data_IF_340640756044
#
_entry.id   IF_340640756044
#
_cell.length_a   1.000
_cell.length_b   1.000
_cell.length_c   1.000
_cell.angle_alpha   90.00
_cell.angle_beta   90.00
_cell.angle_gamma   90.00
#
_symmetry.space_group_name_H-M   'P 1'
#
loop_
_entity.id
_entity.type
_entity.pdbx_description
1 polymer ?
#
# COMPACT_ATOMS: atom_id res chain seq x y z
N UNK A 1 -42.04 -13.15 17.78
CA UNK A 1 -40.52 -13.59 18.09
C UNK A 1 -39.31 -13.04 16.83
N UNK A 2 -39.95 -13.68 15.77
CA UNK A 2 -38.92 -13.00 14.94
C UNK A 2 -39.04 -11.65 14.55
N UNK A 3 -39.89 -10.80 14.74
CA UNK A 3 -39.37 -9.40 14.11
C UNK A 3 -38.59 -8.63 15.27
N UNK A 4 -38.38 -9.02 16.41
CA UNK A 4 -37.51 -8.38 17.54
C UNK A 4 -36.35 -8.61 17.37
N UNK A 5 -35.99 -9.61 16.61
CA UNK A 5 -34.06 -10.14 16.13
C UNK A 5 -34.26 -8.92 15.15
N UNK A 6 -34.92 -9.01 14.17
CA UNK A 6 -34.95 -7.83 12.90
C UNK A 6 -34.38 -6.38 13.29
N UNK A 7 -35.04 -5.70 14.37
CA UNK A 7 -35.19 -4.66 14.97
C UNK A 7 -34.08 -4.59 15.62
N UNK A 8 -33.93 -5.21 16.65
CA UNK A 8 -31.79 -5.13 17.46
C UNK A 8 -31.43 -5.60 16.26
N UNK A 9 -30.87 -5.93 15.48
CA UNK A 9 -30.18 -6.21 14.21
C UNK A 9 -29.48 -4.72 13.47
N UNK A 10 -30.90 -3.91 12.94
CA UNK A 10 -31.23 -2.85 12.68
C UNK A 10 -30.63 -1.57 13.21
N UNK A 11 -31.11 -1.69 15.11
CA UNK A 11 -30.39 -0.84 15.78
C UNK A 11 -29.12 -1.13 16.04
N UNK A 12 -28.60 -2.08 16.33
CA UNK A 12 -26.99 -1.83 16.45
C UNK A 12 -26.38 -1.71 15.22
N UNK A 13 -26.94 -1.78 13.95
CA UNK A 13 -26.04 -1.39 12.95
C UNK A 13 -26.21 0.36 12.85
N UNK A 14 -27.49 1.10 12.88
CA UNK A 14 -27.38 2.29 13.34
C UNK A 14 -26.72 2.71 14.23
N UNK A 15 -26.69 2.27 15.23
CA UNK A 15 -25.95 2.75 16.69
C UNK A 15 -24.02 2.48 15.93
N UNK A 16 -23.70 1.77 15.44
CA UNK A 16 -22.64 1.42 14.87
C UNK A 16 -22.13 2.61 13.64
N UNK A 17 -23.31 3.22 12.90
CA UNK A 17 -22.80 4.08 12.06
C UNK A 17 -22.72 5.65 12.82
N UNK A 18 -24.09 5.47 13.84
CA UNK A 18 -23.87 6.93 14.97
C UNK A 18 -22.34 6.82 15.09
N UNK A 19 -21.73 6.07 15.96
CA UNK A 19 -20.49 5.78 16.94
C UNK A 19 -19.71 6.06 15.71
N UNK A 20 -19.48 5.81 15.02
CA UNK A 20 -18.55 6.08 13.70
C UNK A 20 -18.69 7.58 13.07
N UNK A 21 -20.01 8.44 13.39
CA UNK A 21 -20.21 9.61 12.48
C UNK A 21 -19.62 10.51 13.67
N UNK A 22 -19.87 10.35 14.85
CA UNK A 22 -19.37 11.32 16.15
C UNK A 22 -17.77 11.16 16.06
N UNK A 23 -17.57 10.31 16.15
CA UNK A 23 -15.59 9.95 16.26
C UNK A 23 -15.33 10.77 15.01
N UNK A 24 -15.72 10.77 14.03
CA UNK A 24 -15.13 11.53 13.20
C UNK A 24 -14.87 13.48 13.12
N UNK A 25 -15.48 14.35 14.47
CA UNK A 25 -15.36 15.23 14.51
C UNK A 25 -13.64 15.18 15.51
N UNK A 26 -13.74 14.32 16.16
CA UNK A 26 -12.24 14.56 17.37
C UNK A 26 -10.97 13.78 17.29
N UNK A 27 -10.51 13.53 15.85
CA UNK A 27 -9.43 13.24 15.32
C UNK A 27 -8.39 14.25 15.12
N UNK A 28 -7.08 14.45 15.35
CA UNK A 28 -6.20 14.89 15.25
C UNK A 28 -5.59 14.84 13.55
N UNK A 29 -4.55 15.42 13.56
CA UNK A 29 -3.47 15.43 12.16
C UNK A 29 -3.92 14.73 10.90
N UNK A 30 -3.68 14.85 9.84
CA UNK A 30 -4.19 13.75 8.85
C UNK A 30 -3.04 12.86 9.05
N UNK A 31 -3.96 11.68 9.13
CA UNK A 31 -2.98 10.14 8.93
C UNK A 31 -2.23 10.06 8.25
N UNK A 32 -1.02 10.21 7.99
CA UNK A 32 0.20 9.47 7.10
C UNK A 32 0.17 8.31 5.82
N UNK A 33 -1.39 7.77 6.81
CA UNK A 33 -1.79 6.83 5.92
C UNK A 33 -2.93 7.21 4.96
N UNK A 34 -2.89 8.15 4.75
CA UNK A 34 -3.93 8.68 3.61
C UNK A 34 -3.04 9.18 2.43
N UNK A 35 -1.66 9.44 2.13
CA UNK A 35 -0.80 10.00 1.34
C UNK A 35 -1.33 9.34 -0.60
N UNK A 36 -1.29 7.93 0.03
CA UNK A 36 -1.30 6.82 -1.15
C UNK A 36 -3.13 6.22 -1.86
N UNK A 37 -3.55 7.57 -1.18
CA UNK A 37 -5.44 7.41 -2.04
C UNK A 37 -5.47 8.04 -3.38
N UNK A 38 -6.34 7.66 -4.04
CA UNK A 38 -6.72 7.54 -5.35
C UNK A 38 -4.80 7.50 -6.77
N UNK A 39 -5.31 8.32 -7.83
CA UNK A 39 -4.89 8.00 -8.48
C UNK A 39 -3.04 8.54 -8.83
N UNK A 40 -2.45 7.84 -8.39
CA UNK A 40 -0.77 8.12 -8.77
C UNK A 40 -0.18 7.95 -10.71
N UNK A 41 0.92 8.99 -10.83
CA UNK A 41 1.65 8.59 -11.79
C UNK A 41 2.92 8.92 -11.33
N UNK A 42 4.02 8.19 -12.30
CA UNK A 42 5.07 8.11 -11.90
C UNK A 42 5.97 9.14 -13.06
N UNK A 43 6.66 9.68 -12.71
CA UNK A 43 7.50 11.04 -13.94
C UNK A 43 9.08 10.40 -13.53
N UNK A 44 9.69 9.89 -14.69
CA UNK A 44 10.98 9.24 -14.24
C UNK A 44 11.87 10.72 -14.48
N UNK A 45 11.48 11.64 -15.54
CA UNK A 45 12.37 12.53 -15.97
C UNK A 45 11.91 14.21 -15.95
N UNK A 46 11.20 14.52 -14.58
CA UNK A 46 10.70 15.75 -14.75
C UNK A 46 11.05 17.34 -15.41
N UNK A 47 12.69 17.25 -15.87
CA UNK A 47 13.32 18.31 -16.08
C UNK A 47 13.07 18.26 -17.93
N UNK A 48 12.84 17.13 -18.43
CA UNK A 48 12.39 16.73 -19.90
C UNK A 48 11.69 16.56 -20.30
N UNK A 49 10.51 16.97 -19.85
CA UNK A 49 9.08 16.88 -19.85
C UNK A 49 8.11 18.16 -20.21
N UNK A 50 7.52 18.53 -21.20
CA UNK A 50 7.38 19.94 -21.65
C UNK A 50 7.74 21.00 -21.79
N UNK A 51 9.10 20.22 -22.47
CA UNK A 51 10.22 21.23 -22.64
C UNK A 51 9.74 22.63 -23.71
N UNK A 52 8.60 22.31 -24.76
CA UNK A 52 8.36 23.14 -25.84
C UNK A 52 7.34 23.69 -25.14
N UNK A 53 6.66 24.13 -23.56
CA UNK A 53 5.97 24.87 -23.59
C UNK A 53 6.92 25.77 -22.57
N UNK A 54 6.15 27.34 -22.81
CA UNK A 54 6.57 28.15 -22.12
C UNK A 54 6.79 28.18 -20.52
N UNK A 55 6.25 27.53 -20.25
CA UNK A 55 6.45 27.11 -18.55
C UNK A 55 6.22 25.38 -18.63
N UNK A 56 7.00 24.77 -18.25
CA UNK A 56 7.00 23.14 -18.96
C UNK A 56 6.34 22.67 -17.33
N UNK A 57 6.89 22.82 -16.05
CA UNK A 57 6.27 22.59 -14.88
C UNK A 57 4.93 22.94 -15.05
N UNK A 58 4.33 24.17 -15.01
CA UNK A 58 3.22 24.65 -14.81
C UNK A 58 2.39 23.34 -16.31
N UNK A 59 2.63 23.21 -17.11
CA UNK A 59 1.81 22.68 -17.70
C UNK A 59 1.75 21.18 -17.79
N UNK A 60 2.75 20.82 -17.46
CA UNK A 60 3.22 19.34 -16.24
C UNK A 60 1.54 19.09 -15.09
N UNK A 61 1.55 20.45 -14.00
CA UNK A 61 0.80 20.80 -12.92
C UNK A 61 -0.60 20.58 -13.94
N UNK A 62 -1.17 21.42 -14.63
CA UNK A 62 -2.27 21.84 -15.26
C UNK A 62 -2.83 20.42 -16.13
N UNK A 63 -1.72 19.56 -16.72
CA UNK A 63 -2.26 18.13 -17.20
C UNK A 63 -2.38 17.42 -16.23
N UNK A 64 -2.08 17.05 -15.47
CA UNK A 64 -2.61 16.09 -14.09
C UNK A 64 -3.54 16.78 -13.66
N UNK A 65 -3.62 17.70 -13.34
CA UNK A 65 -4.78 18.43 -12.34
C UNK A 65 -6.16 18.24 -13.52
N UNK A 66 -6.05 18.70 -14.88
CA UNK A 66 -7.18 18.20 -15.71
C UNK A 66 -7.47 16.52 -15.95
N UNK A 67 -6.26 15.88 -15.71
CA UNK A 67 -6.61 14.21 -15.17
C UNK A 67 -6.92 13.66 -14.11
N UNK A 68 -7.04 15.04 -13.08
CA UNK A 68 -8.02 14.29 -11.55
C UNK A 68 -6.31 13.32 -11.28
N UNK A 69 -5.44 13.89 -11.14
CA UNK A 69 -4.52 12.70 -10.42
C UNK A 69 -4.16 13.08 -8.94
N UNK A 70 -3.96 11.90 -8.28
CA UNK A 70 -4.09 12.80 -6.87
C UNK A 70 -2.64 12.85 -6.14
N UNK A 71 -1.63 12.33 -6.73
CA UNK A 71 -0.09 12.23 -6.26
C UNK A 71 0.46 11.83 -7.64
N UNK A 72 2.02 12.51 -7.57
CA UNK A 72 3.19 11.96 -8.56
C UNK A 72 4.04 11.25 -7.47
N UNK A 73 5.07 10.60 -8.51
CA UNK A 73 6.24 9.32 -7.71
C UNK A 73 7.38 10.60 -8.87
N UNK A 74 7.88 11.29 -8.16
CA UNK A 74 9.20 11.48 -9.04
C UNK A 74 10.57 11.46 -8.89
N UNK A 75 11.43 10.82 -9.82
CA UNK A 75 12.72 10.87 -9.64
C UNK A 75 13.86 11.41 -9.30
N UNK A 76 13.96 11.14 -7.97
CA UNK A 76 15.49 12.00 -7.15
C UNK A 76 16.39 11.28 -7.03
N UNK A 77 17.12 9.36 -6.45
CA UNK A 77 17.60 9.18 -6.79
C UNK A 77 18.18 8.10 -7.47
N UNK A 78 19.36 7.60 -8.07
CA UNK A 78 19.50 6.66 -8.66
C UNK A 78 20.94 5.80 -7.97
N UNK A 79 20.48 4.32 -7.34
CA UNK A 79 22.32 4.34 -6.21
C UNK A 79 22.51 5.49 -5.81
N UNK A 80 23.63 5.93 -5.67
CA UNK A 80 24.28 6.78 -4.44
C UNK A 80 24.45 8.23 -5.35
N UNK A 81 23.50 8.23 -6.26
CA UNK A 81 23.61 9.02 -7.37
C UNK A 81 22.17 10.23 -6.65
N UNK A 82 22.34 11.50 -6.43
CA UNK A 82 21.44 12.21 -5.86
C UNK A 82 21.11 13.25 -7.05
N UNK A 83 20.23 12.74 -7.96
CA UNK A 83 19.93 13.73 -9.25
C UNK A 83 19.79 15.17 -9.46
N UNK A 84 19.29 15.82 -8.28
CA UNK A 84 19.20 17.34 -7.92
C UNK A 84 20.63 17.65 -7.92
N UNK A 85 21.52 17.23 -7.41
CA UNK A 85 22.68 17.67 -7.54
C UNK A 85 23.78 17.29 -8.85
N UNK A 86 24.00 15.37 -8.60
CA UNK A 86 24.98 14.84 -9.84
C UNK A 86 24.43 14.91 -11.05
N UNK A 87 22.81 15.16 -11.60
CA UNK A 87 22.78 14.95 -12.93
C UNK A 87 22.35 17.08 -13.14
N UNK A 88 23.23 16.82 -14.09
CA UNK A 88 23.42 18.55 -14.75
C UNK A 88 22.12 19.43 -15.43
N UNK A 89 21.60 18.24 -15.65
CA UNK A 89 20.20 18.99 -16.33
C UNK A 89 19.04 18.91 -15.61
N UNK A 90 19.06 17.86 -14.59
CA UNK A 90 18.06 17.93 -13.38
C UNK A 90 18.56 19.19 -12.55
N UNK A 91 19.53 20.13 -11.94
CA UNK A 91 20.71 20.60 -10.92
C UNK A 91 20.13 21.99 -11.85
N UNK A 92 20.59 21.93 -13.11
CA UNK A 92 19.71 23.51 -13.90
C UNK A 92 18.36 23.76 -13.78
N UNK A 93 17.45 22.84 -14.44
CA UNK A 93 15.92 22.56 -14.16
C UNK A 93 15.67 23.16 -12.84
N UNK A 94 15.91 22.68 -12.01
CA UNK A 94 15.47 22.62 -10.53
C UNK A 94 16.16 24.17 -9.82
N UNK A 95 17.00 24.82 -10.40
CA UNK A 95 18.12 26.60 -10.35
C UNK A 95 17.14 27.06 -10.71
N UNK A 96 16.91 26.41 -11.97
CA UNK A 96 15.31 27.69 -12.97
C UNK A 96 13.98 27.73 -12.48
N UNK A 97 13.56 26.55 -11.65
CA UNK A 97 12.52 26.53 -11.02
C UNK A 97 12.46 27.28 -9.71
N UNK A 98 13.92 27.91 -8.95
CA UNK A 98 13.76 28.02 -7.65
C UNK A 98 13.67 27.35 -6.61
N UNK A 99 14.36 25.93 -6.86
CA UNK A 99 14.32 25.19 -5.83
C UNK A 99 13.50 24.31 -5.76
N UNK A 100 12.97 22.60 -4.44
CA UNK A 100 12.74 21.87 -5.01
C UNK A 100 11.39 22.11 -4.29
N UNK A 101 11.50 23.26 -3.33
CA UNK A 101 10.21 23.54 -2.53
C UNK A 101 9.20 23.92 -3.26
N UNK A 102 9.50 24.89 -4.71
CA UNK A 102 8.83 25.96 -5.60
C UNK A 102 8.27 24.36 -6.22
N UNK A 103 8.64 23.76 -6.52
CA UNK A 103 8.52 22.25 -7.78
C UNK A 103 7.30 22.09 -7.31
N UNK A 104 7.44 21.30 -5.45
CA UNK A 104 6.07 20.96 -4.71
C UNK A 104 4.84 21.75 -4.44
N UNK A 105 5.30 23.04 -4.22
CA UNK A 105 4.21 23.96 -3.75
C UNK A 105 3.31 23.98 -4.73
N UNK A 106 4.10 23.76 -5.93
CA UNK A 106 2.78 24.51 -7.87
C UNK A 106 2.01 23.03 -7.80
N UNK A 107 2.61 21.46 -7.40
CA UNK A 107 1.87 20.02 -7.23
C UNK A 107 0.90 20.56 -5.60
N UNK A 108 0.97 21.17 -4.48
CA UNK A 108 0.23 21.12 -3.59
C UNK A 108 -0.80 22.04 -4.31
N UNK A 109 -0.82 23.10 -4.66
CA UNK A 109 -1.65 24.38 -5.28
C UNK A 109 -2.72 23.60 -6.22
N UNK A 110 -2.32 22.75 -7.04
CA UNK A 110 -3.30 21.89 -7.72
C UNK A 110 -4.12 20.87 -6.86
N UNK A 111 -3.31 20.36 -5.55
CA UNK A 111 -4.20 19.71 -4.67
C UNK A 111 -3.95 18.36 -4.94
N UNK A 112 -2.28 18.34 -5.38
CA UNK A 112 -1.68 16.85 -6.14
C UNK A 112 -0.78 17.04 -5.00
N UNK A 113 -0.71 15.45 -4.07
CA UNK A 113 0.58 15.31 -3.82
C UNK A 113 2.36 14.45 -4.36
N UNK A 114 3.20 15.10 -3.67
CA UNK A 114 4.48 14.60 -4.48
C UNK A 114 5.32 13.77 -3.40
N UNK A 115 5.67 12.56 -3.68
CA UNK A 115 6.21 11.48 -3.50
C UNK A 115 7.55 11.48 -4.27
N UNK A 116 8.74 11.47 -3.96
CA UNK A 116 9.93 11.47 -4.01
C UNK A 116 10.44 10.08 -4.23
N UNK A 117 11.19 9.40 -5.11
CA UNK A 117 11.78 8.08 -5.33
C UNK A 117 12.86 8.02 -5.86
N UNK A 118 13.90 6.92 -5.01
CA UNK A 118 15.36 6.49 -5.28
C UNK A 118 15.34 5.06 -6.09
N UNK A 119 16.39 4.94 -7.33
CA UNK A 119 15.92 3.59 -7.64
C UNK A 119 17.27 3.16 -6.68
N UNK A 120 17.23 1.78 -6.25
CA UNK A 120 18.27 1.20 -5.02
C UNK A 120 18.90 -0.48 -5.04
N UNK A 121 20.44 -0.18 -5.28
CA UNK A 121 20.78 -1.53 -5.58
C UNK A 121 21.56 -2.67 -4.37
N UNK A 122 21.35 -1.65 -3.30
CA UNK A 122 21.80 -2.27 -1.79
C UNK A 122 23.32 -3.30 -2.36
N UNK A 123 24.35 -2.80 -3.21
CA UNK A 123 26.17 -3.17 -3.47
C UNK A 123 27.06 -1.95 -4.26
N UNK A 124 27.66 -1.40 -3.77
CA UNK A 124 28.50 -0.58 -4.67
C UNK A 124 28.97 -0.97 -6.42
N UNK A 125 28.69 0.20 -7.15
CA UNK A 125 28.73 -0.25 -8.43
C UNK A 125 28.20 -1.63 -9.06
N UNK A 126 26.74 -2.02 -8.76
CA UNK A 126 25.59 -2.43 -9.14
C UNK A 126 24.85 -1.31 -10.19
N UNK A 127 24.24 -2.29 -11.07
CA UNK A 127 23.66 -1.44 -12.19
C UNK A 127 24.05 -2.56 -13.75
N UNK A 128 23.02 -1.75 -14.52
CA UNK A 128 23.18 -2.58 -16.40
C UNK A 128 24.83 -2.35 -16.26
N UNK A 129 25.90 -2.93 -17.36
CA UNK A 129 26.85 -2.46 -17.42
C UNK A 129 26.52 -1.23 -18.07
N UNK A 130 27.66 0.38 -17.85
CA UNK A 130 27.95 1.70 -18.38
C UNK A 130 26.62 2.66 -17.76
N UNK A 131 25.61 1.84 -16.49
CA UNK A 131 25.24 2.54 -15.90
C UNK A 131 25.39 2.17 -14.07
N UNK A 132 26.76 1.57 -14.04
CA UNK A 132 26.77 1.13 -12.16
C UNK A 132 26.81 2.19 -10.97
N UNK A 133 25.36 2.11 -11.13
CA UNK A 133 25.46 3.34 -10.45
C UNK A 133 25.02 2.93 -8.74
N UNK A 134 24.63 1.83 -8.63
CA UNK A 134 24.51 1.64 -7.00
C UNK A 134 25.68 1.38 -5.76
N UNK A 135 24.82 1.86 -4.86
CA UNK A 135 25.49 2.15 -3.87
C UNK A 135 25.89 1.10 -2.79
N UNK A 136 26.63 1.18 -1.85
CA UNK A 136 26.45 0.08 -0.50
C UNK A 136 25.28 0.77 0.04
N UNK A 137 24.82 0.22 1.22
CA UNK A 137 23.53 0.59 1.84
C UNK A 137 23.53 2.01 2.48
N UNK A 138 24.68 2.71 2.90
CA UNK A 138 25.06 3.69 3.13
C UNK A 138 24.93 5.07 2.81
N UNK A 139 25.91 4.68 1.43
CA UNK A 139 26.00 5.63 0.41
C UNK A 139 24.60 5.86 -0.35
N UNK A 140 23.12 4.50 -0.55
CA UNK A 140 22.08 5.02 -1.24
C UNK A 140 21.52 5.57 0.29
N UNK A 141 21.69 5.17 1.73
CA UNK A 141 21.09 5.66 2.53
C UNK A 141 21.21 7.51 2.66
N UNK A 142 22.27 8.20 2.43
CA UNK A 142 22.99 9.45 2.83
C UNK A 142 21.60 9.50 1.23
N UNK A 143 21.51 8.98 -0.38
CA UNK A 143 20.87 9.71 -0.85
C UNK A 143 19.84 9.79 -0.33
N UNK A 144 18.98 8.94 0.01
CA UNK A 144 17.61 8.80 1.10
C UNK A 144 17.39 10.49 1.73
N UNK A 145 18.35 9.99 2.59
CA UNK A 145 18.33 11.58 3.65
C UNK A 145 18.08 12.42 2.59
N UNK A 146 18.95 12.88 1.74
CA UNK A 146 18.73 14.43 0.97
C UNK A 146 17.65 14.48 0.21
N UNK A 147 16.65 13.18 0.25
CA UNK A 147 15.24 13.51 -0.41
C UNK A 147 14.48 13.82 0.52
N UNK A 148 14.51 12.56 1.84
CA UNK A 148 13.87 13.45 3.18
C UNK A 148 13.83 14.15 3.74
N UNK A 149 15.15 15.62 3.45
CA UNK A 149 15.54 16.52 3.88
C UNK A 149 14.54 17.72 2.88
N UNK A 150 14.31 17.13 2.33
CA UNK A 150 13.33 17.93 1.13
C UNK A 150 11.82 18.54 1.81
N UNK A 151 12.08 19.94 2.61
CA UNK A 151 10.74 20.24 2.76
C UNK A 151 9.32 19.68 1.77
N UNK A 152 8.05 19.84 2.65
CA UNK A 152 6.87 19.82 1.78
C UNK A 152 7.03 18.09 0.99
N UNK A 153 7.57 17.40 1.20
CA UNK A 153 7.22 16.28 0.22
C UNK A 153 6.03 15.31 1.33
N UNK A 154 5.08 14.60 0.32
CA UNK A 154 4.16 13.56 0.78
C UNK A 154 4.78 12.26 1.40
N UNK A 155 5.69 11.87 0.25
CA UNK A 155 6.70 10.72 0.73
C UNK A 155 7.83 10.30 -0.08
N UNK A 156 8.11 9.03 0.54
CA UNK A 156 9.33 8.14 -0.56
C UNK A 156 8.94 7.16 -0.97
N UNK A 157 9.58 6.45 -2.12
CA UNK A 157 9.12 5.07 -2.53
C UNK A 157 10.59 5.02 -2.69
N UNK A 158 11.02 3.67 -2.27
CA UNK A 158 12.40 2.91 -2.52
C UNK A 158 11.64 2.04 -3.75
N UNK A 159 12.49 2.12 -5.17
CA UNK A 159 12.56 1.23 -6.11
C UNK A 159 13.68 0.31 -5.93
N UNK A 160 13.43 -1.19 -5.33
CA UNK A 160 13.87 -2.15 -5.04
C UNK A 160 13.50 -3.49 -6.05
N UNK A 161 13.70 -3.31 -7.15
CA UNK A 161 13.27 -4.69 -8.11
C UNK A 161 14.21 -5.55 -8.38
N UNK A 162 14.94 -5.93 -9.07
CA UNK A 162 15.67 -7.06 -9.70
C UNK A 162 16.93 -6.93 -9.32
N UNK A 163 17.37 -5.37 -9.51
CA UNK A 163 18.62 -4.86 -9.48
C UNK A 163 19.43 -4.82 -7.90
N UNK A 164 18.83 -4.70 -7.08
CA UNK A 164 18.80 -5.15 -5.56
C UNK A 164 19.66 -5.90 -5.51
N UNK A 165 20.90 -6.07 -5.32
CA UNK A 165 22.04 -7.15 -5.23
C UNK A 165 22.44 -7.34 -3.99
N UNK A 166 22.02 -6.27 -2.76
CA UNK A 166 22.27 -6.55 -1.50
C UNK A 166 21.50 -7.44 -0.69
N UNK A 167 22.09 -7.41 0.48
CA UNK A 167 21.45 -9.05 1.35
C UNK A 167 20.06 -8.15 1.83
N UNK A 168 19.20 -9.40 2.97
CA UNK A 168 18.59 -9.12 3.77
C UNK A 168 19.23 -7.82 5.13
N UNK A 169 20.30 -8.35 4.97
CA UNK A 169 21.20 -7.83 6.22
C UNK A 169 21.26 -6.09 5.68
N UNK A 170 22.35 -5.62 4.32
CA UNK A 170 21.81 -4.57 4.09
C UNK A 170 20.60 -3.59 3.94
N UNK A 171 19.73 -4.50 3.84
CA UNK A 171 18.73 -3.55 3.18
C UNK A 171 18.28 -2.94 4.59
N UNK A 172 18.36 -3.71 5.75
CA UNK A 172 17.61 -3.40 7.04
C UNK A 172 19.33 -2.57 7.37
N UNK A 173 20.39 -2.47 6.95
CA UNK A 173 21.04 -1.35 7.53
C UNK A 173 20.98 0.09 6.65
N UNK A 174 20.14 -0.21 5.17
CA UNK A 174 19.88 0.80 4.93
C UNK A 174 18.56 1.26 5.28
N UNK A 175 17.60 0.84 6.06
CA UNK A 175 15.97 1.29 6.72
C UNK A 175 16.51 1.83 7.87
N UNK A 176 17.33 0.85 8.88
CA UNK A 176 17.22 1.45 9.91
C UNK A 176 18.57 2.76 10.01
N UNK A 177 19.30 3.19 9.01
CA UNK A 177 19.89 4.33 8.94
C UNK A 177 18.77 5.64 8.22
N UNK A 178 17.89 5.30 7.50
CA UNK A 178 16.67 6.41 6.96
C UNK A 178 15.89 6.61 8.57
N UNK A 179 15.78 5.11 8.98
CA UNK A 179 14.46 5.38 10.07
C UNK A 179 15.42 6.47 11.58
N UNK A 180 16.51 6.06 11.68
CA UNK A 180 17.17 7.01 12.40
C UNK A 180 16.99 8.54 12.53
N UNK A 181 17.34 8.67 10.74
CA UNK A 181 17.39 10.01 10.54
C UNK A 181 16.39 10.68 10.19
N UNK A 182 14.64 9.92 10.07
CA UNK A 182 13.62 10.28 10.45
C UNK A 182 13.22 10.81 11.59
N UNK A 183 13.67 9.81 12.87
CA UNK A 183 13.44 10.07 14.54
C UNK A 183 14.37 11.11 14.89
N UNK A 184 15.69 11.17 14.46
CA UNK A 184 16.44 12.74 14.65
C UNK A 184 15.87 14.26 14.45
N UNK A 185 15.32 14.08 13.23
CA UNK A 185 14.72 14.70 12.40
C UNK A 185 13.06 15.21 12.72
N UNK A 186 12.52 14.42 13.94
CA UNK A 186 11.17 14.40 13.85
C UNK A 186 10.32 14.25 12.78
N UNK A 187 10.68 13.46 11.75
CA UNK A 187 9.82 13.61 9.91
C UNK A 187 8.74 12.00 10.78
N UNK A 188 7.50 12.46 10.13
CA UNK A 188 6.66 11.14 9.72
C UNK A 188 6.52 11.86 8.47
N UNK A 189 7.17 10.69 7.41
CA UNK A 189 7.04 10.23 5.95
C UNK A 189 6.72 9.37 5.71
N UNK A 190 5.64 8.88 4.84
CA UNK A 190 4.79 7.60 4.33
C UNK A 190 6.45 7.30 3.44
N UNK A 191 6.51 5.88 3.55
CA UNK A 191 7.48 5.20 2.93
C UNK A 191 7.03 4.12 2.46
N UNK A 192 6.76 3.98 1.06
CA UNK A 192 6.62 2.39 0.27
C UNK A 192 8.10 2.08 -0.51
N UNK A 193 7.64 1.39 -0.80
CA UNK A 193 8.79 0.38 -1.54
C UNK A 193 7.82 -0.18 -2.74
N UNK A 194 8.81 -0.36 -4.00
CA UNK A 194 8.55 -0.85 -5.50
C UNK A 194 8.88 -2.52 -5.70
N UNK A 195 8.57 -2.85 -6.50
CA UNK A 195 9.29 -4.29 -6.76
C UNK A 195 8.77 -5.00 -8.23
N UNK A 196 8.86 -5.93 -8.28
CA UNK A 196 8.26 -7.19 -9.48
C UNK A 196 6.66 -7.62 -8.87
N UNK A 197 6.02 -7.44 -9.70
CA UNK A 197 4.86 -8.17 -9.77
C UNK A 197 4.64 -8.94 -8.42
N UNK A 198 5.55 -10.14 -8.97
CA UNK A 198 5.43 -11.73 -8.39
C UNK A 198 6.89 -11.42 -7.46
N UNK A 199 6.59 -11.25 -6.31
CA UNK A 199 7.51 -11.27 -5.59
C UNK A 199 8.47 -12.23 -5.13
N UNK A 200 8.34 -13.60 -6.26
CA UNK A 200 9.34 -14.81 -6.76
C UNK A 200 10.19 -14.76 -7.57
N UNK A 201 9.68 -13.20 -8.41
CA UNK A 201 10.62 -13.00 -9.43
C UNK A 201 11.59 -12.44 -9.30
N UNK A 202 12.71 -13.33 -10.06
CA UNK A 202 14.36 -13.00 -9.88
C UNK A 202 14.75 -12.75 -11.13
N UNK A 203 15.89 -12.19 -11.56
CA UNK A 203 17.18 -12.29 -12.18
C UNK A 203 18.50 -13.07 -11.60
N UNK A 204 17.61 -13.97 -10.66
CA UNK A 204 18.83 -14.21 -9.57
C UNK A 204 18.09 -15.09 -8.73
N UNK A 205 18.89 -15.40 -7.53
CA UNK A 205 18.29 -16.06 -6.39
C UNK A 205 16.65 -15.41 -5.63
N UNK A 206 15.84 -16.41 -5.85
CA UNK A 206 14.89 -16.02 -5.13
C UNK A 206 14.07 -15.93 -3.87
N UNK A 207 15.14 -16.50 -3.12
CA UNK A 207 15.41 -16.61 -1.93
C UNK A 207 15.55 -15.65 -1.25
N UNK A 208 16.84 -15.05 -1.76
CA UNK A 208 17.28 -13.68 -1.55
C UNK A 208 16.68 -12.66 -1.75
N UNK A 209 15.81 -12.48 -2.61
CA UNK A 209 14.59 -11.40 -2.84
C UNK A 209 13.70 -11.51 -1.73
N UNK A 210 13.12 -12.68 -1.37
CA UNK A 210 12.15 -12.42 -0.41
C UNK A 210 12.53 -12.73 1.05
N UNK A 211 13.49 -12.39 1.00
CA UNK A 211 14.10 -12.14 2.68
C UNK A 211 14.17 -10.24 2.80
N UNK A 212 14.75 -9.91 1.66
CA UNK A 212 14.62 -8.67 1.39
C UNK A 212 13.82 -7.82 1.32
N UNK A 213 12.83 -8.41 0.57
CA UNK A 213 11.08 -7.78 0.94
C UNK A 213 10.70 -7.93 2.41
N UNK A 214 11.14 -9.15 2.67
CA UNK A 214 10.27 -9.25 4.37
C UNK A 214 10.96 -8.11 5.24
N UNK A 215 12.35 -7.04 4.77
CA UNK A 215 12.96 -6.18 5.86
C UNK A 215 12.33 -4.87 5.21
N UNK A 216 12.14 -4.75 4.13
CA UNK A 216 11.74 -3.70 3.69
C UNK A 216 10.25 -3.76 4.04
N UNK A 217 9.32 -4.59 4.36
CA UNK A 217 8.16 -4.66 4.75
C UNK A 217 7.98 -4.06 6.05
N UNK A 218 9.13 -4.56 7.24
CA UNK A 218 9.32 -3.76 8.46
C UNK A 218 9.23 -2.14 8.37
N UNK A 219 9.68 -1.86 7.77
CA UNK A 219 10.47 -0.67 7.63
C UNK A 219 9.78 0.63 6.77
N UNK A 220 8.28 0.16 5.72
CA UNK A 220 7.88 1.02 5.25
C UNK A 220 5.94 0.92 5.52
N UNK A 221 5.64 1.31 4.89
CA UNK A 221 4.04 1.30 4.95
C UNK A 221 3.25 0.73 4.13
N UNK A 222 3.57 0.37 2.79
CA UNK A 222 2.76 0.13 2.15
C UNK A 222 4.36 -0.56 0.88
N UNK A 223 3.44 -1.74 0.10
CA UNK A 223 4.32 -2.40 -1.35
C UNK A 223 3.77 -1.62 -2.41
N UNK A 224 4.75 -1.37 -3.49
CA UNK A 224 4.08 -1.16 -4.95
C UNK A 224 4.44 -1.77 -6.00
N UNK A 225 4.06 -3.23 -5.79
CA UNK A 225 4.02 -4.55 -7.13
C UNK A 225 4.21 -3.42 -8.81
N UNK A 226 4.78 -3.93 -9.68
CA UNK A 226 4.97 -3.37 -10.67
C UNK A 226 4.29 -4.33 -11.51
N UNK A 227 3.49 -4.18 -12.06
CA UNK A 227 2.23 -5.02 -12.96
C UNK A 227 2.11 -4.90 -14.05
N UNK A 228 3.19 -4.85 -15.25
CA UNK A 228 3.78 -4.57 -16.26
C UNK A 228 3.25 -5.68 -17.88
N UNK A 229 2.20 -6.42 -17.47
CA UNK A 229 2.21 -7.14 -18.80
C UNK A 229 1.32 -6.51 -20.01
N UNK A 230 1.97 -6.71 -21.43
CA UNK A 230 1.15 -5.94 -22.48
C UNK A 230 0.02 -6.10 -22.82
N UNK A 231 -1.23 -7.55 -21.69
CA UNK A 231 -2.44 -7.54 -22.17
C UNK A 231 -2.80 -8.65 -20.80
N UNK A 232 -3.95 -8.11 -20.47
CA UNK A 232 -4.98 -9.05 -19.41
C UNK A 232 -4.12 -8.41 -17.92
N UNK A 233 -4.15 -6.95 -18.25
CA UNK A 233 -3.55 -6.00 -16.94
C UNK A 233 -4.45 -6.76 -15.41
N UNK A 234 -5.85 -6.47 -15.47
CA UNK A 234 -6.13 -7.05 -14.55
C UNK A 234 -6.16 -7.90 -13.57
N UNK A 235 -5.83 -9.64 -14.88
CA UNK A 235 -5.76 -10.91 -14.14
C UNK A 235 -4.34 -11.04 -13.52
N UNK A 236 -3.27 -10.26 -14.17
CA UNK A 236 -2.24 -10.31 -13.33
C UNK A 236 -2.07 -9.41 -12.12
N UNK A 237 -3.22 -8.46 -12.11
CA UNK A 237 -3.32 -8.07 -10.41
C UNK A 237 -3.88 -9.23 -9.49
N UNK A 238 -4.94 -9.84 -10.05
CA UNK A 238 -5.35 -10.95 -9.56
C UNK A 238 -4.05 -11.55 -8.90
N UNK A 239 -3.23 -12.15 -9.63
CA UNK A 239 -2.36 -13.16 -9.65
C UNK A 239 -1.17 -12.36 -8.36
N UNK A 240 -1.03 -11.47 -8.73
CA UNK A 240 0.07 -10.28 -7.88
C UNK A 240 -0.72 -10.27 -6.32
N UNK A 241 -2.00 -10.18 -5.96
CA UNK A 241 -2.34 -10.32 -4.87
C UNK A 241 -2.24 -11.94 -4.27
N UNK A 242 -2.31 -12.93 -5.07
CA UNK A 242 -2.52 -14.28 -5.26
C UNK A 242 -0.94 -14.91 -4.40
N UNK A 243 0.07 -14.06 -5.55
CA UNK A 243 1.20 -14.31 -4.67
C UNK A 243 1.87 -13.39 -4.09
N UNK A 244 1.88 -12.47 -3.85
CA UNK A 244 2.09 -11.41 -2.31
C UNK A 244 1.26 -12.36 -0.87
N UNK A 245 -0.12 -12.49 -1.04
CA UNK A 245 -1.19 -13.17 0.14
C UNK A 245 -0.49 -14.18 0.20
N UNK A 246 0.51 -15.21 -0.50
CA UNK A 246 1.11 -16.79 -0.25
C UNK A 246 2.09 -15.94 0.40
N UNK A 247 3.44 -15.26 0.16
CA UNK A 247 4.32 -15.41 0.52
C UNK A 247 3.87 -14.57 2.40
N UNK A 248 2.94 -13.12 2.53
CA UNK A 248 2.45 -12.94 3.65
C UNK A 248 2.10 -13.97 4.35
N UNK A 249 1.10 -14.88 3.88
CA UNK A 249 1.06 -16.40 4.44
C UNK A 249 1.97 -17.14 5.11
N UNK A 250 3.17 -16.88 4.44
CA UNK A 250 4.53 -17.55 4.73
C UNK A 250 5.27 -17.64 5.96
N UNK A 251 5.66 -15.83 5.98
CA UNK A 251 6.23 -14.92 6.76
C UNK A 251 5.35 -15.08 8.28
N UNK A 252 4.13 -14.83 8.14
CA UNK A 252 3.88 -15.16 9.34
C UNK A 252 3.53 -16.48 10.02
N UNK A 253 4.05 -17.75 8.89
CA UNK A 253 4.08 -18.72 10.19
C UNK A 253 5.32 -19.02 10.95
N UNK A 254 4.94 -19.85 12.37
CA UNK A 254 5.84 -19.69 13.24
C UNK A 254 7.03 -20.49 12.66
N UNK A 255 8.18 -20.09 12.76
CA UNK A 255 9.47 -20.55 12.17
C UNK A 255 10.74 -20.19 12.32
N UNK A 256 10.48 -18.80 12.18
CA UNK A 256 11.78 -17.82 12.02
C UNK A 256 12.36 -17.35 13.08
N UNK A 257 11.90 -17.70 14.93
CA UNK A 257 12.44 -17.45 15.90
C UNK A 257 11.87 -15.68 16.18
N UNK A 258 11.30 -14.65 15.61
CA UNK A 258 10.58 -13.75 15.55
C UNK A 258 9.19 -14.14 16.40
N UNK A 259 9.23 -12.89 17.64
CA UNK A 259 7.36 -12.96 17.83
C UNK A 259 6.45 -12.22 16.79
N UNK A 260 5.04 -12.85 16.85
CA UNK A 260 4.45 -13.15 15.92
C UNK A 260 3.58 -11.76 15.23
N UNK A 261 3.73 -10.50 16.41
CA UNK A 261 3.84 -9.10 16.31
C UNK A 261 5.16 -8.55 15.53
N UNK A 262 6.18 -9.13 15.50
CA UNK A 262 7.43 -8.41 14.68
C UNK A 262 7.04 -9.19 13.26
N UNK A 263 6.50 -10.31 12.73
CA UNK A 263 6.29 -11.03 11.77
C UNK A 263 5.13 -10.42 10.91
N UNK A 264 4.21 -9.64 11.81
CA UNK A 264 3.03 -8.85 10.95
C UNK A 264 3.53 -7.70 10.82
N UNK A 265 4.80 -7.23 11.10
CA UNK A 265 5.00 -5.45 10.69
C UNK A 265 5.42 -6.07 9.23
N UNK A 266 5.82 -6.85 8.67
CA UNK A 266 6.14 -7.22 7.36
C UNK A 266 4.98 -7.33 6.48
N UNK A 267 4.13 -7.31 6.89
CA UNK A 267 2.67 -7.23 5.84
C UNK A 267 1.96 -6.34 5.59
N UNK A 268 2.05 -5.70 4.62
CA UNK A 268 1.83 -4.32 3.99
C UNK A 268 0.50 -4.18 3.24
N UNK A 269 -0.07 -2.87 3.39
CA UNK A 269 -0.98 -2.94 1.90
C UNK A 269 -0.52 -2.61 0.68
N UNK A 270 -1.53 -3.36 -0.27
CA UNK A 270 -0.84 -3.14 -1.94
C UNK A 270 -0.76 -1.97 -2.69
N UNK A 271 -0.03 -1.14 -2.96
CA UNK A 271 -0.37 0.00 -3.98
C UNK A 271 -0.45 -0.50 -5.20
N UNK A 272 -0.75 -1.02 -6.33
CA UNK A 272 -0.08 -1.73 -7.62
C UNK A 272 0.22 -0.44 -8.84
N UNK A 273 1.18 -0.62 -9.11
CA UNK A 273 1.60 0.15 -9.96
C UNK A 273 1.79 -0.70 -11.77
N UNK A 274 0.64 -0.16 -12.19
CA UNK A 274 0.64 -0.48 -13.81
C UNK A 274 0.96 -0.41 -14.83
N UNK A 275 0.93 -0.88 -16.17
CA UNK A 275 1.83 -0.44 -16.95
C UNK A 275 1.00 0.90 -17.65
N UNK A 276 1.76 1.84 -18.36
CA UNK A 276 1.13 2.84 -19.58
C UNK A 276 1.30 2.87 -20.61
N UNK A 277 2.15 2.51 -21.06
CA UNK A 277 3.02 2.47 -22.11
C UNK A 277 2.87 1.18 -22.99
N UNK A 278 2.59 1.26 -24.47
CA UNK A 278 2.22 0.20 -25.72
C UNK A 278 1.18 -0.80 -25.17
N UNK A 279 0.01 -0.35 -24.53
CA UNK A 279 -0.58 -0.96 -24.03
C UNK A 279 -2.45 -0.37 -24.53
N UNK A 280 -3.62 -0.99 -24.94
CA UNK A 280 -4.60 -0.69 -25.01
C UNK A 280 -5.61 0.06 -23.82
N UNK A 281 -6.09 1.17 -24.44
CA UNK A 281 -6.87 1.77 -22.82
C UNK A 281 -8.04 0.97 -22.16
N UNK A 282 -8.61 0.11 -22.55
CA UNK A 282 -9.46 -0.83 -21.79
C UNK A 282 -8.84 -1.75 -20.99
N UNK A 283 -7.62 -1.84 -21.01
CA UNK A 283 -6.88 -2.67 -20.35
C UNK A 283 -6.33 -1.42 -19.21
N UNK A 284 -6.00 -0.73 -19.34
CA UNK A 284 -6.06 0.19 -18.14
C UNK A 284 -7.48 0.82 -17.37
N UNK A 285 -8.12 0.94 -17.92
CA UNK A 285 -9.94 0.44 -17.23
C UNK A 285 -10.11 -0.23 -16.29
N UNK A 286 -10.15 -1.69 -17.09
CA UNK A 286 -9.90 -2.83 -16.50
C UNK A 286 -8.97 -3.49 -15.10
N UNK A 287 -7.83 -2.91 -15.00
CA UNK A 287 -6.82 -2.22 -14.33
C UNK A 287 -7.09 -1.87 -12.95
N UNK A 288 -7.29 -0.46 -13.48
CA UNK A 288 -7.95 -0.19 -12.32
C UNK A 288 -9.51 -0.30 -11.70
N UNK A 289 -10.41 -0.23 -12.36
CA UNK A 289 -11.09 -1.71 -11.66
C UNK A 289 -11.18 -3.05 -10.91
N UNK A 290 -10.51 -3.53 -10.93
CA UNK A 290 -9.94 -4.74 -10.28
C UNK A 290 -9.38 -4.37 -8.82
N UNK A 291 -8.29 -3.12 -9.38
CA UNK A 291 -7.46 -2.68 -7.88
C UNK A 291 -8.38 -2.01 -6.63
N UNK A 292 -9.61 -0.96 -7.37
CA UNK A 292 -10.55 -0.32 -6.63
C UNK A 292 -11.65 -1.10 -6.14
N UNK A 293 -12.20 -2.06 -7.21
CA UNK A 293 -13.09 -3.30 -6.23
C UNK A 293 -12.49 -4.14 -5.37
N UNK A 294 -11.35 -4.30 -4.68
CA UNK A 294 -10.42 -5.49 -4.28
C UNK A 294 -10.65 -4.50 -2.99
N UNK A 295 -10.64 -3.31 -2.86
CA UNK A 295 -10.75 -2.16 -2.05
C UNK A 295 -9.07 -1.68 -1.75
N UNK A 296 -8.19 -1.59 -2.52
CA UNK A 296 -6.84 -1.08 -2.86
C UNK A 296 -7.13 0.49 -2.35
N UNK A 297 -5.77 0.99 -1.54
CA UNK A 297 -5.94 2.62 -1.53
C UNK A 297 -5.91 2.93 -2.65
N UNK A 298 -4.69 2.63 -3.25
CA UNK A 298 -4.43 3.49 -5.05
C UNK A 298 -4.70 2.53 -6.12
N UNK A 299 -4.21 3.41 -6.95
CA UNK A 299 -3.71 2.87 -7.94
C UNK A 299 -2.41 3.73 -8.92
N UNK A 300 -1.49 3.08 -9.73
CA UNK A 300 -0.64 4.31 -10.64
C UNK A 300 -0.47 3.61 -11.88
N UNK A 301 0.52 4.63 -12.89
CA UNK A 301 0.67 4.23 -13.95
C UNK A 301 2.33 4.53 -13.88
N UNK A 302 3.00 3.81 -14.75
CA UNK A 302 4.19 4.00 -15.15
C UNK A 302 4.28 4.25 -17.24
N UNK A 303 4.49 5.54 -17.20
CA UNK A 303 4.99 6.82 -16.60
C UNK A 303 4.36 7.76 -17.44
N UNK A 304 3.92 9.40 -17.48
CA UNK A 304 3.70 10.52 -17.48
C UNK A 304 3.75 10.56 -19.27
N UNK A 305 5.22 10.28 -19.39
CA UNK A 305 5.34 10.66 -21.11
C UNK A 305 5.03 9.62 -22.09
N UNK A 306 4.87 8.47 -21.26
CA UNK A 306 4.17 7.10 -22.32
C UNK A 306 3.01 6.95 -22.40
N UNK A 307 2.11 7.73 -21.51
CA UNK A 307 0.64 7.45 -21.65
C UNK A 307 0.34 8.76 -23.17
N UNK A 308 -0.54 7.74 -24.16
CA UNK A 308 -1.10 8.45 -25.20
C UNK A 308 -2.09 9.52 -24.26
N UNK A 309 -3.02 10.19 -25.60
CA UNK A 309 -4.28 10.42 -25.19
C UNK A 309 -5.42 10.04 -25.03
N UNK A 310 -5.79 9.07 -25.07
CA UNK A 310 -6.79 7.86 -24.99
C UNK A 310 -6.55 7.31 -23.95
N UNK A 311 -5.16 6.86 -23.55
CA UNK A 311 -4.87 6.25 -22.28
C UNK A 311 -4.92 7.17 -21.32
N UNK A 312 -4.59 8.29 -21.15
CA UNK A 312 -4.50 9.63 -20.24
C UNK A 312 -6.17 9.88 -20.11
N UNK A 313 -7.53 9.43 -20.97
CA UNK A 313 -8.56 10.11 -20.79
C UNK A 313 -9.47 8.56 -20.32
N UNK A 314 -9.09 7.23 -20.52
CA UNK A 314 -9.54 6.72 -19.66
C UNK A 314 -8.75 6.83 -18.70
N UNK A 315 -7.43 6.83 -18.13
CA UNK A 315 -7.43 6.60 -16.88
C UNK A 315 -8.04 8.21 -16.05
N UNK A 316 -8.13 9.12 -16.40
CA UNK A 316 -9.40 10.06 -15.86
C UNK A 316 -10.49 9.88 -15.64
N UNK A 317 -11.40 8.72 -16.55
CA UNK A 317 -12.43 8.85 -16.43
C UNK A 317 -13.32 7.36 -15.92
N UNK A 318 -12.11 6.22 -15.81
CA UNK A 318 -12.48 5.15 -15.45
C UNK A 318 -13.58 5.07 -13.98
N UNK A 319 -13.38 5.63 -13.21
CA UNK A 319 -14.01 5.80 -12.02
C UNK A 319 -16.21 6.34 -12.38
N UNK A 320 -16.01 7.12 -13.17
CA UNK A 320 -17.42 7.46 -13.82
C UNK A 320 -18.36 6.69 -14.25
N UNK A 321 -17.67 5.72 -14.99
CA UNK A 321 -18.86 4.75 -15.38
C UNK A 321 -19.05 3.45 -14.30
N UNK A 322 -18.25 3.77 -13.09
CA UNK A 322 -18.22 2.84 -12.14
C UNK A 322 -19.34 3.96 -10.89
N UNK A 323 -19.13 4.86 -10.63
CA UNK A 323 -20.36 5.52 -10.02
C UNK A 323 -21.94 5.59 -10.63
N UNK A 324 -21.73 5.80 -11.96
CA UNK A 324 -23.16 5.55 -12.59
C UNK A 324 -23.70 4.07 -12.61
N UNK A 325 -22.52 2.92 -12.90
CA UNK A 325 -23.16 1.79 -12.57
C UNK A 325 -23.13 1.08 -11.52
N UNK A 326 -22.45 1.88 -10.21
CA UNK A 326 -22.69 0.94 -8.95
C UNK A 326 -22.40 1.96 -8.01
N UNK A 327 -22.83 2.76 -7.58
CA UNK A 327 -22.98 3.79 -6.46
C UNK A 327 -22.42 3.11 -4.92
N UNK A 328 -23.20 1.67 -5.21
CA UNK A 328 -22.57 1.40 -3.38
C UNK A 328 -21.15 0.82 -3.54
N UNK A 329 -20.26 0.40 -4.18
CA UNK A 329 -19.13 -0.08 -4.65
C UNK A 329 -18.09 0.85 -4.32
N UNK A 330 -18.39 2.59 -5.16
CA UNK A 330 -17.50 3.10 -4.29
C UNK A 330 -17.77 3.49 -3.04
N UNK A 331 -19.06 3.33 -2.49
CA UNK A 331 -18.72 3.64 -0.33
C UNK A 331 -18.65 2.40 0.13
N UNK A 332 -18.47 1.19 -0.31
CA UNK A 332 -17.60 0.20 -0.06
C UNK A 332 -16.58 0.48 -0.05
N UNK A 333 -15.32 0.42 -1.24
CA UNK A 333 -14.18 0.79 -1.36
C UNK A 333 -14.03 2.03 -0.39
N UNK A 334 -14.41 3.13 -0.31
CA UNK A 334 -13.92 3.95 0.79
C UNK A 334 -14.02 3.55 2.32
N UNK A 335 -15.27 2.69 2.17
CA UNK A 335 -15.45 2.11 3.89
C UNK A 335 -14.49 1.22 4.09
N UNK A 336 -13.41 0.24 3.24
CA UNK A 336 -12.73 -0.64 3.24
C UNK A 336 -11.18 0.51 3.37
N UNK A 337 -11.04 1.38 2.56
CA UNK A 337 -10.18 2.02 2.75
C UNK A 337 -9.91 2.40 4.26
N UNK A 338 -11.23 3.19 4.86
CA UNK A 338 -10.82 4.13 6.20
C UNK A 338 -11.01 2.83 7.40
N UNK A 339 -11.12 1.28 6.81
CA UNK A 339 -10.99 0.43 8.06
C UNK A 339 -8.94 -0.12 7.72
N UNK A 340 -9.19 0.00 6.24
CA UNK A 340 -7.10 -0.14 6.57
C UNK A 340 -6.16 0.76 7.42
N UNK A 341 -6.87 2.48 7.37
CA UNK A 341 -6.61 3.73 7.94
C UNK A 341 -6.28 3.28 9.19
N UNK A 342 -7.44 2.53 9.74
CA UNK A 342 -7.81 2.45 11.12
C UNK A 342 -7.13 0.95 11.81
N UNK A 343 -6.58 -0.11 11.26
CA UNK A 343 -5.94 -1.10 11.35
C UNK A 343 -4.76 -0.37 12.50
N UNK A 344 -4.94 -1.21 13.76
CA UNK A 344 -3.40 -1.32 14.15
C UNK A 344 -2.30 -1.90 13.37
N UNK A 345 -1.23 -0.97 12.96
CA UNK A 345 0.08 -1.75 12.63
C UNK A 345 0.87 -2.67 13.25
N UNK A 346 0.90 -2.42 14.46
CA UNK A 346 1.51 -3.35 15.32
C UNK A 346 0.48 -4.63 15.49
N UNK A 347 -0.22 -4.90 15.59
CA UNK A 347 -1.07 -6.53 16.43
C UNK A 347 -2.38 -6.66 14.85
N UNK A 348 -2.68 -5.57 14.49
CA UNK A 348 -3.75 -6.40 13.25
C UNK A 348 -5.00 -5.98 13.41
N UNK A 349 -4.94 -5.59 15.13
CA UNK A 349 -6.35 -5.16 15.77
C UNK A 349 -6.97 -3.98 14.91
N UNK A 350 -8.73 -3.69 15.46
CA UNK A 350 -9.34 -2.47 15.11
C UNK A 350 -9.51 -2.41 16.93
N UNK A 351 -9.40 -1.19 17.51
CA UNK A 351 -9.64 -1.05 19.07
C UNK A 351 -8.78 -2.11 19.81
N UNK A 352 -7.83 -3.37 19.80
CA UNK A 352 -7.66 -4.15 20.43
C UNK A 352 -8.26 -5.03 21.09
N UNK A 353 -9.86 -5.18 20.18
CA UNK A 353 -10.88 -5.89 20.66
C UNK A 353 -11.05 -6.84 19.76
N UNK A 354 -11.68 -8.31 19.93
CA UNK A 354 -11.87 -9.64 19.07
C UNK A 354 -13.22 -8.96 18.32
N UNK A 355 -14.07 -8.35 19.07
CA UNK A 355 -15.52 -8.55 18.50
C UNK A 355 -15.04 -7.44 16.70
N UNK A 356 -14.92 -6.15 17.48
CA UNK A 356 -14.40 -5.32 16.21
C UNK A 356 -13.63 -5.73 14.76
N UNK A 357 -12.47 -6.37 15.38
CA UNK A 357 -11.62 -6.86 14.36
C UNK A 357 -12.02 -7.56 13.52
N UNK A 358 -13.05 -8.89 14.32
CA UNK A 358 -13.73 -9.83 13.68
C UNK A 358 -15.21 -9.37 12.44
N UNK A 359 -15.76 -8.31 13.15
CA UNK A 359 -16.52 -7.63 11.82
C UNK A 359 -15.83 -6.73 11.09
N UNK A 360 -14.71 -6.05 11.47
CA UNK A 360 -13.68 -5.75 10.29
C UNK A 360 -13.35 -6.27 9.11
N UNK A 361 -12.80 -7.90 9.51
CA UNK A 361 -12.59 -9.11 8.60
C UNK A 361 -13.50 -8.98 8.17
N UNK A 362 -14.73 -9.39 8.49
CA UNK A 362 -15.23 -9.94 7.50
C UNK A 362 -16.34 -8.54 6.88
N UNK A 363 -16.35 -7.43 6.92
CA UNK A 363 -16.50 -6.61 5.53
C UNK A 363 -15.50 -6.47 4.75
N UNK A 364 -14.17 -7.16 5.13
CA UNK A 364 -12.77 -7.48 3.66
C UNK A 364 -13.82 -8.61 2.91
N UNK A 365 -13.75 -9.66 4.12
CA UNK A 365 -14.08 -10.79 2.98
C UNK A 365 -15.54 -10.87 2.53
N UNK A 366 -16.43 -9.79 2.81
CA UNK A 366 -17.54 -9.97 1.80
C UNK A 366 -17.30 -9.06 1.25
N UNK A 367 -16.97 -8.21 1.22
CA UNK A 367 -15.81 -7.48 0.18
C UNK A 367 -15.74 -8.25 -1.24
N UNK A 368 -14.70 -8.81 -1.04
CA UNK A 368 -14.08 -10.06 -1.88
C UNK A 368 -12.76 -10.13 -1.89
N UNK A 369 -12.55 -9.62 -0.66
CA UNK A 369 -10.89 -9.74 -0.49
C UNK A 369 -10.97 -11.07 0.11
N UNK A 370 -9.55 -11.93 -0.15
CA UNK A 370 -9.09 -13.25 0.40
C UNK A 370 -8.36 -13.16 1.94
N UNK A 371 -8.50 -14.41 1.92
CA UNK A 371 -7.50 -14.60 3.50
C UNK A 371 -6.04 -14.26 3.16
N UNK A 372 -6.28 -13.90 1.63
CA UNK A 372 -4.02 -13.63 1.53
C UNK A 372 -3.74 -12.12 1.93
N UNK A 373 -4.72 -11.05 1.50
CA UNK A 373 -5.46 -9.69 1.88
C UNK A 373 -4.32 -9.36 2.93
N UNK A 374 -3.55 -7.79 3.18
CA UNK A 374 -2.62 -7.84 4.13
C UNK A 374 -3.37 -7.08 5.70
N UNK A 375 -4.64 -6.82 4.96
CA UNK A 375 -5.59 -6.10 6.11
C UNK A 375 -6.52 -7.75 7.17
N UNK A 376 -6.98 -8.61 6.20
CA UNK A 376 -7.61 -9.72 6.40
C UNK A 376 -6.78 -10.43 7.60
N UNK A 377 -5.37 -11.15 6.71
CA UNK A 377 -4.63 -11.90 7.45
C UNK A 377 -3.96 -11.29 8.85
N UNK A 378 -3.81 -9.77 8.68
CA UNK A 378 -3.30 -9.52 10.38
C UNK A 378 -4.25 -9.48 10.94
N UNK A 379 -5.71 -9.09 11.15
CA UNK A 379 -7.40 -8.90 11.57
C UNK A 379 -7.06 -10.79 11.85
N UNK A 380 -6.94 -11.80 11.31
CA UNK A 380 -7.57 -12.90 11.37
C UNK A 380 -6.44 -13.54 12.50
N UNK A 381 -5.04 -13.33 12.52
CA UNK A 381 -3.88 -13.15 13.09
C UNK A 381 -4.37 -12.75 14.47
N UNK A 382 -4.79 -11.78 14.53
CA UNK A 382 -5.22 -11.25 15.75
C UNK A 382 -6.53 -12.04 16.35
N UNK A 383 -7.19 -12.44 15.59
CA UNK A 383 -8.26 -13.00 16.62
C UNK A 383 -7.38 -14.58 17.21
N UNK A 384 -7.57 -15.42 16.22
CA UNK A 384 -6.56 -16.92 15.98
C UNK A 384 -5.81 -16.34 17.65
N UNK A 385 -5.17 -15.76 17.62
CA UNK A 385 -4.25 -15.53 19.34
C UNK A 385 -5.22 -15.02 20.36
N UNK A 386 -6.52 -14.67 20.16
CA UNK A 386 -7.18 -14.19 21.03
C UNK A 386 -8.24 -15.48 21.97
N UNK A 387 -7.83 -16.68 21.19
CA UNK A 387 -8.51 -18.15 21.60
C UNK A 387 -8.35 -18.67 22.77
N UNK A 388 -9.13 -18.51 24.10
CA UNK A 388 -9.08 -18.90 25.28
C UNK A 388 -8.69 -20.81 24.85
N UNK A 389 -8.17 -21.28 26.13
CA UNK A 389 -8.02 -22.93 26.41
C UNK A 389 -9.66 -23.38 26.15
N UNK A 390 -10.88 -22.73 26.71
CA UNK A 390 -11.71 -23.81 26.33
C UNK A 390 -12.67 -23.57 24.94
N UNK A 391 -11.88 -22.78 23.99
CA UNK A 391 -12.32 -22.76 22.71
C UNK A 391 -13.33 -21.40 22.44
N UNK A 392 -13.39 -20.32 23.60
CA UNK A 392 -14.32 -19.10 23.58
C UNK A 392 -12.71 -18.21 23.12
N UNK A 393 -13.32 -17.10 22.49
CA UNK A 393 -12.15 -16.03 21.96
C UNK A 393 -12.28 -14.42 22.98
N UNK A 394 -11.65 -13.67 23.18
CA UNK A 394 -11.76 -12.86 23.96
C UNK A 394 -12.18 -12.64 25.43
N UNK A 395 -12.33 -11.40 25.51
CA UNK A 395 -12.81 -10.88 26.78
C UNK A 395 -14.61 -10.92 27.41
N UNK A 396 -15.16 -10.98 26.26
CA UNK A 396 -16.87 -11.05 25.95
C UNK A 396 -16.83 -12.51 25.49
N UNK A 397 -16.76 -13.41 26.42
CA UNK A 397 -16.75 -14.86 25.15
C UNK A 397 -17.89 -15.12 24.66
N UNK A 398 -18.59 -14.44 24.96
CA UNK A 398 -20.27 -15.11 23.99
C UNK A 398 -20.31 -14.18 22.77
N UNK A 399 -20.14 -13.26 23.36
CA UNK A 399 -19.95 -12.18 21.65
C UNK A 399 -18.64 -12.03 21.10
N UNK A 400 -17.92 -11.85 21.39
CA UNK A 400 -16.48 -12.49 20.77
C UNK A 400 -16.30 -13.49 20.19
N UNK A 401 -16.70 -14.76 20.50
CA UNK A 401 -16.75 -15.95 19.82
C UNK A 401 -17.61 -16.11 18.64
N UNK A 402 -19.13 -15.71 19.08
CA UNK A 402 -20.00 -15.79 17.96
C UNK A 402 -19.80 -14.31 16.86
N UNK A 403 -18.87 -13.39 16.83
CA UNK A 403 -18.66 -12.61 15.79
C UNK A 403 -17.22 -13.22 15.16
N UNK A 404 -16.18 -13.92 15.96
CA UNK A 404 -15.00 -14.61 14.99
C UNK A 404 -15.02 -15.47 14.87
N UNK A 405 -16.47 -16.53 14.92
CA UNK A 405 -17.09 -17.49 14.22
C UNK A 405 -17.69 -17.11 12.43
N UNK A 406 -17.94 -15.65 12.79
CA UNK A 406 -18.33 -15.18 11.26
C UNK A 406 -17.35 -14.73 10.56
N UNK A 407 -16.46 -14.22 10.81
CA UNK A 407 -14.88 -13.93 9.66
C UNK A 407 -14.28 -15.15 9.99
N UNK A 408 -14.39 -16.14 10.67
CA UNK A 408 -13.21 -17.47 10.07
C UNK A 408 -14.04 -17.96 8.91
N UNK A 409 -15.11 -18.61 9.16
CA UNK A 409 -16.03 -18.77 8.66
C UNK A 409 -16.31 -18.50 6.86
N UNK A 410 -16.29 -16.92 7.04
CA UNK A 410 -16.47 -16.28 5.69
C UNK A 410 -15.06 -16.20 4.86
N UNK A 411 -13.86 -17.18 5.40
CA UNK A 411 -12.72 -17.02 4.75
C UNK A 411 -12.88 -18.37 3.89
N UNK A 412 -13.97 -19.27 4.18
CA UNK A 412 -13.76 -20.52 3.24
C UNK A 412 -12.59 -21.50 3.25
N UNK A 413 -11.71 -20.95 4.19
CA UNK A 413 -10.37 -21.82 4.49
C UNK A 413 -10.53 -22.65 5.23
N UNK A 414 -10.28 -24.33 5.20
CA UNK A 414 -10.64 -25.17 6.26
C UNK A 414 -9.39 -25.26 6.75
N UNK A 415 -8.15 -25.01 6.80
CA UNK A 415 -7.40 -25.03 8.29
C UNK A 415 -7.76 -23.71 9.28
N UNK A 416 -9.08 -23.35 9.43
CA UNK A 416 -9.21 -22.44 10.88
C UNK A 416 -10.85 -24.14 11.11
N UNK A 417 -10.57 -25.22 10.18
CA UNK A 417 -11.72 -25.49 10.75
C UNK A 417 -11.66 -26.17 12.59
N UNK A 418 -10.72 -26.21 13.12
CA UNK A 418 -10.63 -26.53 14.38
C UNK A 418 -10.88 -25.39 15.27
N UNK A 419 -10.24 -24.31 15.02
CA UNK A 419 -10.61 -23.63 15.71
C UNK A 419 -12.39 -22.93 16.12
N UNK A 420 -12.38 -23.21 15.07
CA UNK A 420 -14.35 -22.65 14.62
C UNK A 420 -14.66 -23.89 15.19
N UNK A 421 -14.67 -25.15 15.45
CA UNK A 421 -15.39 -26.07 16.04
C UNK A 421 -15.00 -26.13 17.63
N UNK A 422 -13.87 -25.50 17.99
CA UNK A 422 -14.09 -25.55 19.58
C UNK A 422 -14.40 -24.17 20.14
N UNK A 423 -15.02 -22.96 19.11
CA UNK A 423 -15.72 -22.14 19.11
C UNK A 423 -16.99 -22.19 19.27
N UNK A 424 -18.08 -23.07 18.05
CA UNK A 424 -18.82 -24.27 18.39
C UNK A 424 -19.74 -24.32 19.62
N UNK A 425 -18.19 -25.22 19.88
CA UNK A 425 -18.30 -25.99 21.36
C UNK A 425 -18.74 -24.85 22.39
N UNK A 426 -18.16 -24.17 22.53
CA UNK A 426 -18.11 -23.56 23.56
C UNK A 426 -19.70 -22.69 23.74
N UNK A 427 -19.75 -21.96 22.42
CA UNK A 427 -21.24 -21.44 22.51
C UNK A 427 -22.43 -22.46 22.51
N UNK A 428 -21.96 -24.20 22.31
CA UNK A 428 -23.52 -24.73 22.48
C UNK A 428 -23.32 -24.68 24.31
N UNK A 429 -22.36 -25.03 24.81
CA UNK A 429 -21.94 -25.46 26.69
C UNK A 429 -22.78 -24.26 27.04
N UNK A 430 -23.21 -23.06 26.73
CA UNK A 430 -23.36 -21.76 27.10
C UNK A 430 -25.00 -21.64 26.97
N UNK A 431 -25.66 -21.97 26.24
CA UNK A 431 -27.26 -21.75 25.94
C UNK A 431 -27.72 -23.22 26.93
N UNK A 432 -28.39 -22.21 27.59
CA UNK A 432 -29.75 -22.79 28.48
C UNK A 432 -30.65 -23.10 27.39
#
# INVERSE_FOLDING_TARGET
MRRITQIQLILCLITSLMVISLQISSLGSPDSSLILLGKGIWIWKIYELEKDKENPLRAIVEKLKNKKIDWVAVKCGDGRFYWPEDKKEYKKWLEEQGGFGKVINEFHNAGIKVLLWQYVYGKHGAGPPGAECGGTPEEEAEVAKKILAIEGIDGFIIDAESWYQGTAKDAEVYLIDIQNYMQANNLDIFIAYTTFWNPNQTYGDSTLQKEHYKVFGQYCDAVMPQVYPRRNLASWMERTEEEWGNLYKEWIKKGDGLALEERIKSVKPLIPLGRGWDIASDEIEKFCHIVYSHGHVGVSLWRYDLLNETCWNVYKDWWKAYEEEDPTLLVKSKGLQYLRTRQNPSNGSWQENVGITSMAALAFLNAGCKDGDSAVIRALQYILNKQNTDGSFGELPTYETSTAIWALVATHNPKYHDEIEAARQYLETIQW
#
